data_IF_776887425744
#
_entry.id   IF_776887425744
#
_cell.length_a   1.000
_cell.length_b   1.000
_cell.length_c   1.000
_cell.angle_alpha   90.00
_cell.angle_beta   90.00
_cell.angle_gamma   90.00
#
_symmetry.space_group_name_H-M   'P 1'
#
loop_
_entity.id
_entity.type
_entity.pdbx_description
1 polymer ?
#
# COMPACT_ATOMS: atom_id res chain seq x y z
N UNK A 1 -23.57 6.02 10.44
CA UNK A 1 -23.35 5.22 9.37
C UNK A 1 -22.61 5.47 8.18
N UNK A 2 -22.71 6.91 7.27
CA UNK A 2 -22.08 7.29 5.83
C UNK A 2 -21.16 7.04 5.77
N UNK A 3 -19.97 7.28 6.89
CA UNK A 3 -18.26 7.22 6.66
C UNK A 3 -17.83 5.71 6.49
N UNK A 4 -18.54 4.61 7.34
CA UNK A 4 -18.32 3.06 6.78
C UNK A 4 -18.50 2.66 5.43
N UNK A 5 -19.91 3.35 5.21
CA UNK A 5 -19.98 3.09 4.27
C UNK A 5 -19.18 3.29 2.97
N UNK A 6 -18.52 4.57 2.98
CA UNK A 6 -18.02 5.25 2.09
C UNK A 6 -16.47 4.36 2.33
N UNK A 7 -15.96 3.98 3.53
CA UNK A 7 -14.61 3.15 3.54
C UNK A 7 -14.80 1.71 3.00
N UNK A 8 -16.37 0.83 3.47
CA UNK A 8 -16.16 -0.08 2.42
C UNK A 8 -16.26 -0.03 0.54
N UNK A 9 -16.79 0.71 0.47
CA UNK A 9 -16.65 1.40 -1.09
C UNK A 9 -15.51 1.30 -1.81
N UNK A 10 -14.19 2.27 -1.15
CA UNK A 10 -12.75 2.22 -1.35
C UNK A 10 -12.14 0.66 -1.59
N UNK A 11 -12.27 0.48 -0.27
CA UNK A 11 -11.53 -1.40 -0.46
C UNK A 11 -11.88 -2.08 -1.79
N UNK A 12 -13.27 -1.94 -2.02
CA UNK A 12 -14.55 -2.67 -2.82
C UNK A 12 -13.30 -2.30 -4.12
N UNK A 13 -13.21 -0.87 -4.21
CA UNK A 13 -12.84 -0.10 -5.41
C UNK A 13 -10.87 -0.50 -5.75
N UNK A 14 -10.30 -0.17 -5.24
CA UNK A 14 -9.09 -0.23 -5.13
C UNK A 14 -9.01 -1.87 -5.35
N UNK A 15 -9.46 -2.85 -4.61
CA UNK A 15 -9.09 -4.68 -4.87
C UNK A 15 -9.79 -4.67 -6.64
N UNK A 16 -11.13 -4.06 -6.87
CA UNK A 16 -11.28 -4.63 -8.63
C UNK A 16 -10.60 -3.70 -9.33
N UNK A 17 -10.20 -2.52 -8.93
CA UNK A 17 -9.46 -2.04 -10.01
C UNK A 17 -7.70 -1.40 -9.91
N UNK A 18 -6.98 -2.03 -8.84
CA UNK A 18 -5.73 -1.81 -8.16
C UNK A 18 -4.61 -1.83 -9.58
N UNK A 19 -5.46 -3.05 -10.56
CA UNK A 19 -4.59 -3.59 -11.52
C UNK A 19 -4.09 -2.62 -12.93
N UNK A 20 -5.34 -1.83 -13.07
CA UNK A 20 -5.80 -1.08 -13.96
C UNK A 20 -5.21 0.12 -13.94
N UNK A 21 -4.92 0.95 -12.27
CA UNK A 21 -4.26 1.96 -11.87
C UNK A 21 -3.00 1.52 -11.48
N UNK A 22 -2.52 0.54 -11.49
CA UNK A 22 -1.11 0.49 -11.37
C UNK A 22 -0.62 -0.79 -12.27
N UNK A 23 -0.89 -0.34 -13.65
CA UNK A 23 -0.72 -1.48 -14.80
C UNK A 23 0.98 -1.92 -14.20
N UNK A 24 0.97 -2.90 -15.25
CA UNK A 24 2.69 -3.13 -15.52
C UNK A 24 3.46 -2.43 -16.05
N UNK A 25 3.46 -1.00 -16.96
CA UNK A 25 4.05 -0.21 -17.41
C UNK A 25 4.27 0.64 -16.50
N UNK A 26 3.38 1.11 -15.75
CA UNK A 26 3.46 1.91 -14.29
C UNK A 26 4.10 1.75 -13.83
N UNK A 27 4.28 0.64 -13.35
CA UNK A 27 4.85 0.06 -12.10
C UNK A 27 6.13 0.00 -12.56
N UNK A 28 6.14 -0.71 -13.65
CA UNK A 28 8.11 -0.17 -14.24
C UNK A 28 8.67 0.97 -13.52
N UNK A 29 8.03 2.45 -14.33
CA UNK A 29 8.20 3.47 -14.22
C UNK A 29 8.63 3.81 -12.99
N UNK A 30 8.00 3.60 -11.85
CA UNK A 30 7.50 4.15 -10.74
C UNK A 30 9.02 3.13 -10.23
N UNK A 31 9.12 2.24 -10.25
CA UNK A 31 10.14 1.35 -9.91
C UNK A 31 11.49 1.96 -10.24
N UNK A 32 11.55 3.08 -11.68
CA UNK A 32 12.96 3.29 -11.81
C UNK A 32 12.76 4.71 -11.45
N UNK A 33 12.15 5.81 -10.70
CA UNK A 33 12.26 6.85 -9.91
C UNK A 33 12.31 6.03 -8.52
N UNK A 34 12.24 5.17 -7.78
CA UNK A 34 12.50 4.96 -6.56
C UNK A 34 13.76 4.32 -6.51
N UNK A 35 14.63 4.19 -7.56
CA UNK A 35 15.45 3.06 -7.74
C UNK A 35 16.66 3.31 -6.63
N UNK A 36 17.10 4.52 -6.61
CA UNK A 36 18.00 4.91 -5.72
C UNK A 36 17.76 5.70 -4.39
N UNK A 37 17.09 4.92 -3.99
CA UNK A 37 16.80 4.82 -2.08
C UNK A 37 17.42 4.01 -1.80
N UNK A 38 18.50 4.60 -0.91
CA UNK A 38 19.55 3.22 -0.57
C UNK A 38 18.76 2.42 0.58
N UNK A 39 18.54 1.23 0.55
CA UNK A 39 17.68 0.17 0.99
C UNK A 39 18.46 -1.20 1.28
N UNK A 40 18.74 -1.28 2.63
CA UNK A 40 19.15 -2.79 3.18
C UNK A 40 17.85 -4.10 3.17
N UNK A 41 16.99 -3.44 2.41
CA UNK A 41 15.69 -3.86 2.56
C UNK A 41 15.08 -4.61 1.30
N UNK A 42 14.37 -5.50 1.35
CA UNK A 42 14.11 -6.56 -0.03
C UNK A 42 13.16 -4.97 -0.83
N UNK A 43 13.47 -5.27 -1.98
CA UNK A 43 12.50 -4.40 -3.08
C UNK A 43 10.86 -4.81 -2.62
N UNK A 44 9.72 -3.45 -2.70
CA UNK A 44 8.95 -3.20 -2.65
C UNK A 44 7.95 -3.01 -3.59
N UNK A 45 7.13 -3.61 -3.88
CA UNK A 45 6.40 -3.20 -5.51
C UNK A 45 5.87 -1.62 -5.27
N UNK A 46 6.33 -0.54 -6.00
CA UNK A 46 5.95 0.51 -6.04
C UNK A 46 4.03 0.79 -5.51
N UNK A 47 3.51 -0.24 -6.67
CA UNK A 47 1.98 0.07 -6.19
C UNK A 47 1.60 -0.58 -4.48
N UNK A 48 2.06 -1.78 -4.11
CA UNK A 48 2.07 -1.78 -2.85
C UNK A 48 2.04 -0.81 -1.80
N UNK A 49 2.96 0.14 -2.12
CA UNK A 49 2.99 0.86 -1.19
C UNK A 49 2.40 2.37 -1.55
N UNK A 50 2.32 2.35 -2.77
CA UNK A 50 0.81 3.61 -3.42
C UNK A 50 -0.45 3.34 -2.46
N UNK A 51 -0.91 1.94 -2.67
CA UNK A 51 -2.31 1.20 -1.72
C UNK A 51 -2.06 1.42 -0.34
N UNK A 52 -1.22 1.11 -0.32
CA UNK A 52 -1.26 1.05 1.83
C UNK A 52 -1.34 2.58 2.31
N UNK A 53 -0.39 3.55 1.03
CA UNK A 53 -0.64 4.88 1.69
C UNK A 53 -2.33 5.51 1.46
N UNK A 54 -2.97 5.03 0.01
CA UNK A 54 -4.48 5.73 -0.08
C UNK A 54 -5.02 4.91 0.97
N UNK A 55 -5.08 3.69 1.09
CA UNK A 55 -5.54 3.35 2.44
C UNK A 55 -5.66 4.45 3.82
N UNK A 56 -3.99 4.60 3.87
CA UNK A 56 -3.72 4.92 5.30
C UNK A 56 -4.41 6.54 5.20
N UNK A 57 -4.04 7.06 4.02
CA UNK A 57 -5.09 8.47 4.25
C UNK A 57 -6.46 8.70 4.35
N UNK A 58 -7.17 7.60 3.51
CA UNK A 58 -8.46 6.90 4.07
C UNK A 58 -9.02 6.51 5.17
N UNK A 59 -8.23 5.54 6.23
CA UNK A 59 -8.75 5.46 7.40
C UNK A 59 -7.92 6.46 7.97
N UNK A 60 -7.77 7.39 8.24
CA UNK A 60 -6.35 8.14 8.95
C UNK A 60 -5.93 7.57 10.10
N UNK A 61 -5.38 6.53 9.84
CA UNK A 61 -4.16 5.49 10.53
C UNK A 61 -2.34 5.93 10.61
N UNK A 62 -2.29 5.93 11.40
CA UNK A 62 -0.36 5.91 11.68
C UNK A 62 -0.17 4.80 10.96
N UNK A 63 1.43 5.10 10.73
CA UNK A 63 1.90 4.01 9.89
C UNK A 63 2.45 3.02 11.11
N UNK A 64 2.14 2.52 11.94
CA UNK A 64 2.24 1.97 12.70
C UNK A 64 0.85 0.92 12.91
N UNK A 65 -0.31 1.69 12.93
CA UNK A 65 -1.47 0.79 12.30
C UNK A 65 -1.65 0.56 10.80
N UNK A 66 -0.87 0.85 10.32
CA UNK A 66 -0.55 0.15 8.84
C UNK A 66 0.43 -0.83 8.57
N UNK A 67 0.82 -1.14 9.66
CA UNK A 67 1.58 -2.07 9.67
C UNK A 67 0.90 -3.10 10.47
N UNK A 68 0.37 -3.04 11.29
CA UNK A 68 -0.68 -3.90 12.34
C UNK A 68 -1.63 -4.14 10.74
N UNK A 69 -2.47 -3.71 10.44
CA UNK A 69 -3.25 -3.50 9.35
C UNK A 69 -3.11 -4.83 8.32
N UNK A 70 -2.03 -4.40 7.54
CA UNK A 70 -1.26 -5.67 6.62
C UNK A 70 -1.22 -7.00 6.97
N UNK A 71 -1.24 -7.07 8.70
CA UNK A 71 -0.84 -8.70 9.12
C UNK A 71 -2.35 -9.19 9.91
N UNK A 72 -3.00 -7.94 10.15
CA UNK A 72 -4.21 -8.21 11.17
C UNK A 72 -5.61 -8.10 10.05
N UNK A 73 -5.36 -7.36 8.91
CA UNK A 73 -6.86 -7.07 8.30
C UNK A 73 -7.24 -7.48 7.16
N UNK A 74 -7.80 -8.81 6.65
CA UNK A 74 -8.29 -9.21 5.53
C UNK A 74 -8.53 -8.22 4.48
N UNK A 75 -9.02 -7.17 4.67
CA UNK A 75 -9.69 -5.85 3.74
C UNK A 75 -8.16 -5.35 3.17
N UNK A 76 -7.63 -4.77 4.39
CA UNK A 76 -5.96 -4.42 3.79
C UNK A 76 -5.06 -5.38 2.55
N UNK A 77 -5.02 -6.84 3.28
CA UNK A 77 -4.26 -7.97 2.77
C UNK A 77 -4.83 -8.09 1.60
N UNK A 78 -6.35 -8.09 1.02
CA UNK A 78 -6.67 -8.33 -0.05
C UNK A 78 -6.70 -7.00 -1.50
N UNK A 79 -6.78 -5.65 -1.00
CA UNK A 79 -6.12 -4.46 -1.35
C UNK A 79 -4.96 -4.55 -2.10
N UNK A 80 -4.02 -5.22 -1.27
CA UNK A 80 -2.55 -5.12 -1.12
C UNK A 80 -1.58 -6.55 -1.49
N UNK A 81 -3.05 -7.38 -2.29
CA UNK A 81 -2.25 -8.95 -2.75
C UNK A 81 -1.55 -9.12 -1.89
N UNK A 82 -0.79 -9.68 -0.88
CA UNK A 82 -0.65 -10.28 0.37
C UNK A 82 -1.77 -11.12 1.27
N UNK A 83 -2.58 -11.15 0.74
CA UNK A 83 -3.82 -12.40 1.08
C UNK A 83 -2.64 -13.45 2.22
N UNK A 84 -3.03 -13.84 3.92
CA UNK A 84 -2.51 -15.10 3.98
C UNK A 84 -1.29 -14.65 5.14
N UNK A 85 -0.78 -13.19 5.01
CA UNK A 85 0.66 -13.02 5.04
C UNK A 85 0.71 -12.84 6.78
N UNK A 86 1.78 -13.55 7.40
CA UNK A 86 1.67 -13.20 8.66
C UNK A 86 2.96 -11.94 9.40
N UNK A 87 3.39 -11.40 7.80
CA UNK A 87 4.33 -10.66 8.29
C UNK A 87 4.24 -9.44 7.24
N UNK A 88 3.96 -8.41 7.61
CA UNK A 88 4.03 -6.81 6.63
C UNK A 88 4.50 -7.10 5.62
N UNK A 89 4.42 -7.06 4.14
CA UNK A 89 4.99 -6.86 3.26
C UNK A 89 6.15 -5.15 3.10
N UNK A 90 5.81 -4.82 4.16
CA UNK A 90 6.43 -3.41 3.67
C UNK A 90 7.18 -3.16 5.78
N UNK A 91 8.39 -2.42 5.41
CA UNK A 91 8.70 -1.65 6.83
C UNK A 91 7.86 -0.70 7.04
N UNK A 92 7.27 0.03 8.46
CA UNK A 92 7.43 1.54 8.64
C UNK A 92 8.33 2.35 7.99
N UNK A 93 9.20 2.18 8.10
CA UNK A 93 10.04 3.25 7.39
C UNK A 93 10.04 3.33 5.54
N UNK A 94 9.34 2.43 5.12
CA UNK A 94 9.20 2.30 3.80
C UNK A 94 7.09 3.64 3.38
N UNK A 95 6.98 4.18 4.67
CA UNK A 95 5.76 4.67 4.56
C UNK A 95 6.34 6.27 4.43
N UNK A 96 7.57 6.57 5.05
CA UNK A 96 8.15 7.85 5.29
C UNK A 96 8.36 8.30 4.06
N UNK A 97 7.88 9.02 3.13
CA UNK A 97 8.21 9.63 1.74
C UNK A 97 9.13 10.34 1.69
N UNK A 98 11.00 10.07 1.88
CA UNK A 98 11.37 10.93 1.47
C UNK A 98 11.16 11.14 -0.16
N UNK A 99 10.77 12.10 -0.62
CA UNK A 99 11.11 12.40 -1.99
C UNK A 99 12.06 12.68 -2.51
N UNK A 100 12.83 12.10 -3.18
CA UNK A 100 13.86 12.37 -4.19
C UNK A 100 13.75 14.19 -4.33
N UNK A 101 14.62 14.87 -3.54
CA UNK A 101 14.86 16.24 -4.07
C UNK A 101 15.63 16.72 -5.52
#
# INVERSE_FOLDING_TARGET
>A
MIRLVRRAKLFVFLCRYRHELFDKAFQTELAEVYRDSPKGQPPVPPAQLALALILQAHTGVSDDEVIEACVMGRRWQLVLDCLDTDRAPFSKGALSVSAPG
#
